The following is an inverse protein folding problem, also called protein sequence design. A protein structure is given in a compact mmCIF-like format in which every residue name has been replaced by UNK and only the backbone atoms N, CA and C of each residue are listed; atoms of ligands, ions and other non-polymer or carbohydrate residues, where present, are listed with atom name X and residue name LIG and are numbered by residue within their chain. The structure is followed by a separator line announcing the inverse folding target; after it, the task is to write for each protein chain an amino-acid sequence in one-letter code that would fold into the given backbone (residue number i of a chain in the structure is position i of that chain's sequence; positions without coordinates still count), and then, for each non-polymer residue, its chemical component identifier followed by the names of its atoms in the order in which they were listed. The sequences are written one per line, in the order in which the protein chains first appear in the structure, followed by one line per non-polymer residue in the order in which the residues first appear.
data_IF_447053418736
#
_entry.id   IF_447053418736
#
_cell.length_a   1.000
_cell.length_b   1.000
_cell.length_c   1.000
_cell.angle_alpha   90.00
_cell.angle_beta   90.00
_cell.angle_gamma   90.00
#
_symmetry.space_group_name_H-M   'P 1'
#
loop_
_entity.id
_entity.type
_entity.pdbx_description
1 polymer ?
#
# COMPACT_ATOMS: atom_id res chain seq x y z
N UNK A 1 -12.06 6.21 6.36
CA UNK A 1 -10.89 6.96 6.76
C UNK A 1 -10.11 6.57 4.97
N UNK A 2 -9.99 7.65 4.40
CA UNK A 2 -9.28 7.50 2.76
C UNK A 2 -7.77 8.02 3.14
N UNK A 3 -7.03 6.59 2.33
CA UNK A 3 -5.38 6.68 2.64
C UNK A 3 -4.78 7.03 1.18
N UNK A 4 -3.95 7.82 0.62
CA UNK A 4 -3.22 7.73 -0.32
C UNK A 4 -2.03 6.75 -0.30
N UNK A 5 -2.20 5.65 -1.01
CA UNK A 5 -1.04 4.39 -0.87
C UNK A 5 0.21 5.25 -2.08
N UNK A 6 1.61 6.00 -1.83
CA UNK A 6 2.18 6.04 -2.17
C UNK A 6 3.01 4.88 -3.22
N UNK A 7 3.69 5.03 -4.03
CA UNK A 7 3.96 3.78 -5.42
C UNK A 7 5.20 2.89 -3.99
N UNK A 8 5.64 3.56 -3.34
CA UNK A 8 6.68 2.55 -2.48
C UNK A 8 6.00 1.56 -1.56
N UNK A 9 4.61 1.96 -0.84
CA UNK A 9 3.91 1.14 -0.16
C UNK A 9 3.95 0.05 -0.83
N UNK A 10 3.42 0.15 -2.08
CA UNK A 10 2.67 -1.27 -3.16
C UNK A 10 4.38 -1.63 -3.60
N UNK A 11 5.56 -1.33 -3.96
CA UNK A 11 7.01 -1.72 -4.02
C UNK A 11 7.49 -2.97 -2.92
N UNK A 12 7.09 -2.15 -1.67
CA UNK A 12 7.29 -2.71 -0.58
C UNK A 12 6.88 -4.10 -0.01
N UNK A 13 6.01 -4.59 -0.77
CA UNK A 13 5.36 -5.17 -0.32
C UNK A 13 5.58 -6.77 -1.63
N UNK A 14 5.83 -5.84 -3.04
CA UNK A 14 5.79 -6.84 -4.17
C UNK A 14 7.52 -7.11 -4.32
N UNK A 15 8.07 -6.41 -3.60
CA UNK A 15 9.88 -6.99 -3.91
C UNK A 15 10.70 -6.85 -2.32
N UNK A 16 9.52 -7.19 -0.90
CA UNK A 16 9.99 -7.42 0.07
C UNK A 16 11.27 -6.13 0.41
N UNK A 17 10.92 -5.22 0.81
CA UNK A 17 12.00 -4.01 0.81
C UNK A 17 11.74 -4.21 2.58
N UNK A 18 12.67 -4.18 2.92
CA UNK A 18 13.43 -4.31 4.29
C UNK A 18 13.87 -2.70 4.38
N UNK A 19 12.84 -2.08 5.51
CA UNK A 19 12.57 -2.54 6.97
C UNK A 19 10.99 -2.77 6.66
N UNK A 20 9.97 -2.19 5.74
CA UNK A 20 8.99 -1.53 5.01
C UNK A 20 7.85 -2.32 4.58
N UNK A 21 8.67 -3.99 4.18
CA UNK A 21 7.75 -5.02 3.94
C UNK A 21 6.18 -5.62 5.07
N UNK A 22 6.86 -5.59 6.03
CA UNK A 22 5.83 -6.02 6.74
C UNK A 22 4.15 -5.11 6.80
N UNK A 23 5.12 -3.48 7.55
CA UNK A 23 4.29 -2.56 7.74
C UNK A 23 3.23 -2.15 6.45
N UNK A 24 4.26 -2.06 5.49
CA UNK A 24 3.13 -2.16 4.10
C UNK A 24 2.15 -3.00 3.67
N UNK A 25 2.42 -3.97 4.07
CA UNK A 25 1.42 -5.42 3.99
C UNK A 25 0.23 -5.13 4.86
N UNK A 26 0.82 -4.79 5.90
CA UNK A 26 -0.52 -4.63 7.25
C UNK A 26 -1.48 -3.07 6.68
N UNK A 27 -1.02 -2.49 6.13
CA UNK A 27 -1.71 -1.15 5.36
C UNK A 27 -2.55 -1.85 4.41
N UNK A 28 -1.95 -2.79 2.89
CA UNK A 28 -3.07 -3.31 2.24
C UNK A 28 -3.67 -4.24 2.51
N UNK A 29 -3.87 -4.87 4.10
CA UNK A 29 -4.24 -5.88 4.38
C UNK A 29 -5.33 -5.08 4.71
N UNK A 30 -5.37 -3.77 5.32
CA UNK A 30 -6.40 -3.00 5.84
C UNK A 30 -7.50 -2.72 4.81
N UNK A 31 -7.09 -2.10 3.32
CA UNK A 31 -7.63 -2.00 2.52
C UNK A 31 -8.34 -2.99 1.32
N UNK A 32 -8.09 -4.36 1.68
CA UNK A 32 -8.32 -5.67 1.15
C UNK A 32 -9.86 -5.93 2.45
N UNK A 33 -9.34 -6.13 3.53
CA UNK A 33 -10.44 -6.75 4.66
C UNK A 33 -11.12 -4.97 4.53
N UNK A 34 -11.34 -3.88 3.68
CA UNK A 34 -12.72 -2.73 4.03
C UNK A 34 -12.45 -2.32 5.00
N UNK A 35 -11.14 -2.29 5.68
CA UNK A 35 -11.30 -1.16 7.23
C UNK A 35 -11.14 -0.01 6.39
N UNK A 36 -9.96 0.57 5.78
CA UNK A 36 -9.91 1.57 4.73
C UNK A 36 -10.18 1.98 3.71
N UNK A 37 -10.38 3.11 3.12
CA UNK A 37 -10.07 3.01 1.63
C UNK A 37 -9.28 3.53 1.56
N UNK A 38 -8.05 2.66 -0.07
CA UNK A 38 -7.01 3.35 -0.02
C UNK A 38 -7.11 3.49 -1.72
N UNK A 39 -6.16 4.56 -2.23
CA UNK A 39 -6.33 5.06 -3.40
C UNK A 39 -4.98 5.34 -3.66
N UNK A 40 -4.76 5.14 -4.80
CA UNK A 40 -3.05 5.46 -5.87
C UNK A 40 -3.48 6.43 -6.47
N UNK A 41 -2.52 7.36 -6.86
CA UNK A 41 -2.22 8.47 -7.70
C UNK A 41 -2.35 7.47 -9.27
N UNK A 42 -3.35 8.13 -10.46
CA UNK A 42 -2.87 7.47 -11.68
C UNK A 42 -1.65 7.55 -12.03
N UNK A 43 -0.65 8.07 -11.55
CA UNK A 43 0.64 8.17 -11.79
C UNK A 43 1.39 7.13 -11.28
N UNK A 44 0.55 6.62 -10.44
CA UNK A 44 1.91 5.64 -10.20
C UNK A 44 1.46 4.39 -10.73
N UNK A 45 0.74 4.18 -11.42
CA UNK A 45 0.73 3.10 -12.41
C UNK A 45 0.67 3.19 -14.03
N UNK A 46 0.92 4.38 -14.04
CA UNK A 46 1.55 4.78 -16.01
C UNK A 46 3.22 4.73 -15.59
#
# INVERSE_FOLDING_TARGET
MKIMCDTNVILDVLLEREPFAEDSYKILKLCEEHKIDGFVSASSVL
#
